data_IF_234965478831
#
_entry.id   IF_234965478831
#
_cell.length_a   1.000
_cell.length_b   1.000
_cell.length_c   1.000
_cell.angle_alpha   90.00
_cell.angle_beta   90.00
_cell.angle_gamma   90.00
#
_symmetry.space_group_name_H-M   'P 1'
#
loop_
_entity.id
_entity.type
_entity.pdbx_description
1 polymer ?
#
# COMPACT_ATOMS: atom_id res chain seq x y z
N UNK A 1 -9.18 0.94 0.52
CA UNK A 1 -8.26 2.41 0.89
C UNK A 1 -7.76 2.96 -0.24
N UNK A 2 -8.07 4.21 -1.10
CA UNK A 2 -7.67 4.89 -2.15
C UNK A 2 -7.51 6.54 -2.47
N UNK A 3 -7.26 7.15 -3.21
CA UNK A 3 -7.36 8.40 -3.35
C UNK A 3 -7.64 8.55 -4.17
N UNK A 4 -8.78 9.75 -4.58
CA UNK A 4 -9.37 9.70 -6.06
C UNK A 4 -9.22 11.43 -6.22
N UNK A 5 -8.44 11.55 -7.64
CA UNK A 5 -8.16 12.94 -8.07
C UNK A 5 -9.61 13.72 -8.91
N UNK A 6 -10.28 14.39 -8.20
CA UNK A 6 -11.64 15.15 -8.60
C UNK A 6 -11.66 16.29 -9.51
N UNK A 7 -12.32 16.92 -10.30
CA UNK A 7 -11.95 18.27 -11.10
C UNK A 7 -13.40 18.83 -11.31
N UNK A 8 -13.27 20.37 -11.22
CA UNK A 8 -14.63 21.36 -10.93
C UNK A 8 -14.37 21.50 -12.61
N UNK A 9 -14.32 20.84 -13.57
CA UNK A 9 -13.95 21.79 -15.11
C UNK A 9 -15.16 21.45 -15.61
N UNK A 10 -15.81 20.84 -15.43
CA UNK A 10 -16.91 21.05 -16.23
C UNK A 10 -17.64 22.47 -16.13
N UNK A 11 -17.34 23.52 -14.95
CA UNK A 11 -18.39 24.79 -14.74
C UNK A 11 -17.28 25.42 -15.11
N UNK A 12 -16.01 25.21 -15.28
CA UNK A 12 -14.88 26.09 -16.09
C UNK A 12 -15.01 26.34 -17.37
N UNK A 13 -15.44 25.30 -18.15
CA UNK A 13 -15.77 25.25 -19.61
C UNK A 13 -16.92 25.76 -20.26
N UNK A 14 -18.22 26.19 -19.58
CA UNK A 14 -19.12 26.61 -20.02
C UNK A 14 -19.28 27.66 -21.62
N UNK A 15 -17.94 28.41 -21.39
CA UNK A 15 -17.99 29.84 -22.37
C UNK A 15 -17.06 29.51 -23.16
N UNK A 16 -16.68 28.62 -23.16
CA UNK A 16 -15.67 27.90 -24.32
C UNK A 16 -16.07 27.90 -25.81
N UNK A 17 -15.40 27.71 -26.52
CA UNK A 17 -15.47 27.27 -27.96
C UNK A 17 -15.57 25.73 -28.12
N UNK A 18 -16.14 25.38 -29.06
CA UNK A 18 -16.60 23.78 -29.46
C UNK A 18 -15.26 23.07 -29.30
N UNK A 19 -14.20 23.36 -29.82
CA UNK A 19 -13.02 22.72 -29.50
C UNK A 19 -12.21 22.88 -28.40
N UNK A 20 -12.62 23.98 -27.92
CA UNK A 20 -11.73 23.51 -26.45
C UNK A 20 -12.48 22.98 -25.30
N UNK A 21 -14.35 22.97 -25.43
CA UNK A 21 -14.56 22.07 -25.00
C UNK A 21 -14.52 20.77 -24.69
N UNK A 22 -13.46 20.26 -26.18
CA UNK A 22 -13.50 19.18 -26.11
C UNK A 22 -11.67 18.41 -25.67
N UNK A 23 -11.16 19.70 -26.19
CA UNK A 23 -9.54 19.48 -25.65
C UNK A 23 -9.54 19.59 -23.85
N UNK A 24 -10.10 20.47 -23.72
CA UNK A 24 -10.09 20.26 -22.01
C UNK A 24 -9.90 19.03 -21.29
N UNK A 25 -11.07 18.26 -21.42
CA UNK A 25 -11.34 17.47 -20.66
C UNK A 25 -10.47 15.91 -21.26
N UNK A 26 -9.99 16.15 -22.38
CA UNK A 26 -8.70 15.20 -22.50
C UNK A 26 -7.57 15.57 -21.78
N UNK A 27 -7.21 17.02 -22.20
CA UNK A 27 -6.27 17.86 -21.34
C UNK A 27 -5.54 17.19 -19.70
N UNK A 28 -7.22 17.39 -19.48
CA UNK A 28 -7.86 16.92 -17.75
C UNK A 28 -7.45 15.28 -17.66
N UNK A 29 -7.90 14.96 -18.46
CA UNK A 29 -7.56 12.99 -18.43
C UNK A 29 -6.10 13.06 -17.97
N UNK A 30 -5.62 13.43 -19.30
CA UNK A 30 -3.86 12.95 -19.41
C UNK A 30 -3.09 13.89 -18.17
N UNK A 31 -3.53 15.19 -17.81
CA UNK A 31 -2.83 15.15 -16.44
C UNK A 31 -2.74 14.80 -14.96
N UNK A 32 -4.28 13.99 -15.18
CA UNK A 32 -4.60 12.90 -13.65
C UNK A 32 -3.53 11.93 -13.86
N UNK A 33 -3.53 11.56 -15.24
CA UNK A 33 -3.14 10.11 -15.30
C UNK A 33 -1.13 10.52 -15.60
N UNK A 34 -1.10 11.66 -16.17
CA UNK A 34 0.27 11.57 -15.53
C UNK A 34 1.01 11.90 -14.59
N UNK A 35 -0.15 12.54 -13.17
CA UNK A 35 0.04 12.48 -11.75
C UNK A 35 0.23 11.26 -11.41
N UNK A 36 -0.63 10.30 -11.64
CA UNK A 36 -0.69 9.01 -11.12
C UNK A 36 0.39 8.51 -11.74
N UNK A 37 1.40 8.60 -12.67
CA UNK A 37 2.41 7.94 -13.29
C UNK A 37 1.61 6.24 -14.45
N UNK A 38 0.50 6.96 -14.95
CA UNK A 38 -0.47 6.36 -15.87
C UNK A 38 0.13 6.75 -17.17
N UNK A 39 0.33 5.71 -18.50
CA UNK A 39 0.38 6.18 -19.53
C UNK A 39 1.63 6.24 -19.95
N UNK A 40 1.93 6.36 -21.49
CA UNK A 40 2.71 6.25 -22.66
C UNK A 40 4.15 7.41 -22.63
N UNK A 41 5.98 6.85 -22.19
CA UNK A 41 6.58 8.54 -21.87
C UNK A 41 6.33 9.07 -20.85
N UNK A 42 5.70 8.55 -20.03
CA UNK A 42 5.80 9.24 -18.29
C UNK A 42 7.04 8.78 -17.74
N UNK A 43 7.98 9.51 -18.06
CA UNK A 43 9.91 9.60 -17.54
C UNK A 43 9.73 9.96 -15.86
N UNK A 44 8.73 11.03 -15.39
CA UNK A 44 8.95 11.63 -13.94
C UNK A 44 9.09 10.35 -13.11
N UNK A 45 8.87 11.01 -11.40
CA UNK A 45 8.84 10.09 -10.82
C UNK A 45 7.38 9.85 -10.58
N UNK A 46 6.92 8.46 -10.81
CA UNK A 46 5.88 8.16 -10.66
C UNK A 46 5.31 8.31 -9.01
N UNK A 47 3.77 8.81 -8.40
CA UNK A 47 3.28 8.55 -7.21
C UNK A 47 3.55 7.17 -6.73
N UNK A 48 3.45 5.89 -7.18
CA UNK A 48 3.62 4.33 -6.74
C UNK A 48 5.27 4.48 -6.60
N UNK A 49 5.70 4.98 -7.15
CA UNK A 49 7.76 4.58 -6.93
C UNK A 49 7.71 5.83 -5.59
N UNK A 50 7.23 6.90 -5.46
CA UNK A 50 7.30 7.68 -4.22
C UNK A 50 6.74 6.91 -3.16
N UNK A 51 5.57 6.53 -3.20
CA UNK A 51 5.17 5.78 -2.26
C UNK A 51 5.81 4.34 -2.09
N UNK A 52 6.28 3.61 -2.58
CA UNK A 52 7.28 2.20 -2.28
C UNK A 52 8.48 2.73 -1.80
N UNK A 53 8.97 4.00 -2.46
CA UNK A 53 9.82 4.36 -1.85
C UNK A 53 9.96 4.62 0.10
N UNK A 54 9.02 5.85 0.11
CA UNK A 54 8.66 6.21 1.64
C UNK A 54 8.31 4.94 2.55
N UNK A 55 7.61 4.23 2.00
CA UNK A 55 6.75 2.66 2.63
C UNK A 55 8.82 1.83 3.06
N UNK A 56 9.62 2.26 2.10
CA UNK A 56 11.07 1.28 2.22
C UNK A 56 11.87 2.21 3.87
N UNK A 57 11.58 3.32 3.88
CA UNK A 57 11.66 4.41 4.70
C UNK A 57 11.13 4.61 6.15
N UNK A 58 9.56 3.93 5.93
CA UNK A 58 8.96 3.65 7.16
C UNK A 58 8.53 2.78 8.16
N UNK A 59 8.50 1.40 6.81
CA UNK A 59 8.00 0.59 7.60
C UNK A 59 9.08 -0.15 7.93
N UNK A 60 9.55 -1.42 8.79
CA UNK A 60 10.89 -2.12 9.49
C UNK A 60 10.70 -3.76 8.01
N UNK A 61 11.85 -3.32 7.03
CA UNK A 61 12.24 -4.01 6.18
C UNK A 61 10.77 -4.76 5.29
N UNK A 62 10.17 -3.89 4.41
CA UNK A 62 8.61 -4.46 3.43
C UNK A 62 9.13 -5.09 2.59
N UNK A 63 8.41 -6.12 2.28
CA UNK A 63 8.91 -7.42 1.02
C UNK A 63 8.84 -5.81 -0.27
N UNK A 64 10.07 -6.45 -1.13
CA UNK A 64 9.78 -5.73 -2.80
C UNK A 64 8.52 -6.08 -3.00
N UNK A 65 7.64 -6.58 -3.13
CA UNK A 65 6.38 -7.13 -3.71
C UNK A 65 5.32 -6.19 -2.88
N UNK A 66 5.96 -5.91 -1.75
CA UNK A 66 4.72 -4.68 -1.30
C UNK A 66 5.03 -3.37 -1.50
N UNK A 67 6.09 -3.12 -2.02
CA UNK A 67 6.44 -1.69 -1.96
C UNK A 67 6.03 -0.96 -3.34
N UNK A 68 5.33 -2.48 -4.10
CA UNK A 68 5.12 -2.35 -6.01
C UNK A 68 3.83 -2.62 -5.74
N UNK A 69 2.64 -3.26 -4.46
CA UNK A 69 1.56 -3.28 -4.60
C UNK A 69 0.26 -2.32 -4.84
N UNK A 70 0.76 -1.72 -5.77
CA UNK A 70 -0.13 -0.45 -6.11
C UNK A 70 -1.41 -0.80 -7.26
N UNK A 71 -2.52 -0.39 -7.08
CA UNK A 71 -3.72 -0.80 -8.23
C UNK A 71 -3.71 1.06 -8.93
N UNK A 72 -3.69 0.77 -9.85
CA UNK A 72 -4.29 2.29 -10.66
C UNK A 72 -5.03 2.10 -11.37
N UNK A 73 -6.32 3.48 -11.87
CA UNK A 73 -7.01 3.48 -12.69
C UNK A 73 -6.67 4.87 -13.35
N UNK A 74 -6.96 5.16 -14.12
CA UNK A 74 -6.85 6.24 -15.11
C UNK A 74 -8.18 7.02 -15.10
N UNK A 75 -7.71 8.26 -15.68
CA UNK A 75 -9.17 9.15 -15.90
C UNK A 75 -9.33 9.23 -17.25
N UNK A 76 -10.47 9.08 -18.02
CA UNK A 76 -10.97 9.02 -19.07
C UNK A 76 -11.62 10.72 -19.68
N UNK A 77 -11.72 11.09 -20.80
CA UNK A 77 -12.72 12.25 -21.00
C UNK A 77 -14.11 12.30 -20.39
N UNK A 78 -14.64 11.28 -20.42
CA UNK A 78 -15.96 11.56 -19.85
C UNK A 78 -15.82 11.00 -18.23
N UNK A 79 -15.06 10.79 -17.84
CA UNK A 79 -14.55 10.68 -16.01
C UNK A 79 -13.61 11.02 -15.69
N UNK A 80 -13.29 12.31 -15.32
CA UNK A 80 -12.24 13.00 -14.71
C UNK A 80 -11.92 12.29 -13.45
N UNK A 81 -12.06 11.13 -13.30
CA UNK A 81 -11.08 10.91 -11.80
C UNK A 81 -10.18 9.71 -11.91
N UNK A 82 -8.98 9.47 -11.31
CA UNK A 82 -8.18 9.11 -11.21
C UNK A 82 -8.04 8.11 -10.07
N UNK A 83 -7.96 6.69 -9.88
CA UNK A 83 -7.73 6.35 -8.75
C UNK A 83 -6.43 5.28 -8.65
N UNK A 84 -5.49 5.47 -7.14
CA UNK A 84 -4.59 5.26 -6.89
C UNK A 84 -5.15 4.45 -5.67
N UNK A 85 -4.42 3.14 -5.14
CA UNK A 85 -4.76 2.36 -3.84
C UNK A 85 -4.04 1.14 -4.05
N UNK A 86 -4.06 0.02 -2.56
CA UNK A 86 -3.72 -1.04 -2.56
C UNK A 86 -3.81 -2.28 -3.42
N UNK A 87 -3.38 -3.38 -4.19
CA UNK A 87 -4.07 -4.51 -4.89
C UNK A 87 -4.51 -5.30 -3.41
N UNK A 88 -5.94 -5.71 -3.21
CA UNK A 88 -6.71 -6.56 -2.53
C UNK A 88 -5.71 -7.12 -1.31
N UNK A 89 -5.13 -8.17 -1.67
CA UNK A 89 -4.54 -8.96 -0.93
C UNK A 89 -3.10 -7.93 -0.08
N UNK A 90 -2.70 -6.66 -0.36
CA UNK A 90 -1.45 -5.72 0.31
C UNK A 90 -2.97 -4.82 1.07
N UNK A 91 -4.12 -4.42 0.69
CA UNK A 91 -4.73 -3.65 1.85
C UNK A 91 -5.20 -3.92 2.93
N UNK A 92 -5.73 -5.36 2.42
CA UNK A 92 -5.99 -6.67 3.76
C UNK A 92 -4.86 -6.20 5.41
N UNK A 93 -3.68 -6.06 4.77
CA UNK A 93 -3.03 -5.78 5.91
C UNK A 93 -2.16 -4.31 5.99
N UNK A 94 -2.24 -3.32 4.68
CA UNK A 94 -1.54 -2.13 4.66
C UNK A 94 -2.38 -0.88 5.36
N UNK A 95 -3.83 -1.74 5.33
CA UNK A 95 -4.95 -0.52 6.16
C UNK A 95 -4.12 -0.34 7.71
N UNK A 96 -3.57 -1.43 8.43
CA UNK A 96 -3.06 -1.74 9.71
C UNK A 96 -2.10 -0.33 9.81
N UNK A 97 -0.81 -0.15 8.94
CA UNK A 97 0.20 0.13 8.63
C UNK A 97 -0.36 1.92 8.97
N UNK A 98 -1.24 2.23 8.08
CA UNK A 98 -2.16 3.31 7.85
C UNK A 98 -2.80 4.21 8.61
N UNK A 99 -3.86 3.11 8.90
CA UNK A 99 -4.71 3.42 10.06
C UNK A 99 -4.63 3.28 11.56
N UNK A 100 -3.96 1.96 11.43
CA UNK A 100 -3.78 1.53 12.83
C UNK A 100 -4.79 0.77 13.18
N UNK A 101 -4.70 0.59 14.51
CA UNK A 101 -6.45 -0.29 14.59
C UNK A 101 -6.24 -1.96 15.42
N UNK A 102 -6.51 -2.81 15.98
CA UNK A 102 -7.09 -4.10 16.26
C UNK A 102 -7.38 -4.97 15.07
N UNK A 103 -6.31 -5.68 15.06
CA UNK A 103 -6.39 -6.94 14.42
C UNK A 103 -7.05 -8.10 14.74
N UNK A 104 -8.03 -8.57 14.46
CA UNK A 104 -8.31 -9.96 14.98
C UNK A 104 -7.56 -11.32 14.47
N UNK A 105 -7.74 -12.49 14.79
CA UNK A 105 -7.50 -13.69 14.19
C UNK A 105 -8.20 -13.92 12.71
N UNK A 106 -8.34 -14.80 11.50
CA UNK A 106 -8.86 -15.30 10.63
C UNK A 106 -9.43 -16.39 11.06
N UNK A 107 -9.95 -17.59 10.65
CA UNK A 107 -10.39 -18.59 10.58
C UNK A 107 -9.46 -19.64 11.49
N UNK A 108 -8.41 -19.48 11.84
CA UNK A 108 -7.17 -19.93 12.69
C UNK A 108 -7.12 -19.78 13.94
N UNK A 109 -8.23 -18.54 14.57
CA UNK A 109 -8.67 -18.07 15.94
C UNK A 109 -7.51 -17.55 16.72
N UNK A 110 -6.42 -17.75 16.18
CA UNK A 110 -5.22 -17.07 16.81
C UNK A 110 -4.02 -16.46 15.91
N UNK A 111 -3.72 -15.37 16.34
CA UNK A 111 -2.51 -14.46 15.59
C UNK A 111 -1.12 -15.23 16.23
N UNK A 112 -0.31 -15.21 15.61
CA UNK A 112 1.48 -16.24 15.93
C UNK A 112 1.60 -14.34 15.62
N UNK A 113 2.84 -14.33 16.93
CA UNK A 113 3.45 -13.23 17.10
C UNK A 113 4.47 -13.76 17.43
N UNK A 114 5.75 -13.75 16.80
CA UNK A 114 7.29 -14.08 16.33
C UNK A 114 7.79 -13.30 17.75
N UNK A 115 8.57 -13.76 18.65
CA UNK A 115 9.17 -13.39 19.63
C UNK A 115 10.52 -12.82 18.67
N UNK A 116 11.20 -11.21 19.04
CA UNK A 116 12.30 -10.75 18.37
C UNK A 116 13.26 -11.48 19.80
N UNK A 117 14.31 -11.87 18.27
CA UNK A 117 15.61 -12.57 18.97
C UNK A 117 15.42 -14.16 19.46
N UNK A 118 14.29 -15.03 19.31
CA UNK A 118 14.33 -16.50 19.88
C UNK A 118 13.49 -16.91 18.57
N UNK A 119 12.65 -16.14 18.24
CA UNK A 119 12.49 -16.55 16.44
C UNK A 119 13.14 -16.66 15.49
N UNK A 120 13.37 -17.45 14.76
CA UNK A 120 13.94 -17.46 12.95
C UNK A 120 13.14 -17.06 12.03
N UNK A 121 14.00 -15.62 11.73
CA UNK A 121 12.97 -14.43 11.09
C UNK A 121 14.22 -14.75 9.98
N UNK A 122 13.44 -14.05 8.51
CA UNK A 122 13.43 -14.03 7.32
C UNK A 122 13.89 -12.89 7.22
N UNK A 123 14.90 -12.06 6.41
CA UNK A 123 15.15 -10.99 6.35
C UNK A 123 13.65 -9.95 6.26
N UNK A 124 12.86 -10.51 6.08
CA UNK A 124 11.53 -9.32 6.44
C UNK A 124 10.79 -9.80 7.20
N UNK A 125 11.32 -9.91 8.50
CA UNK A 125 10.88 -10.32 9.88
C UNK A 125 9.70 -11.26 9.70
N UNK A 126 9.56 -12.30 8.88
CA UNK A 126 8.59 -13.71 8.86
C UNK A 126 9.03 -14.72 8.77
N UNK A 127 8.23 -15.69 9.59
CA UNK A 127 8.59 -16.49 9.99
C UNK A 127 8.49 -17.59 8.87
N UNK A 128 10.01 -18.31 8.42
CA UNK A 128 10.01 -18.89 7.06
C UNK A 128 9.07 -19.86 7.03
N UNK A 129 8.31 -20.27 5.47
CA UNK A 129 7.69 -21.52 5.38
C UNK A 129 6.50 -21.81 6.39
N UNK A 130 5.79 -20.55 6.69
CA UNK A 130 4.84 -20.45 7.44
C UNK A 130 3.35 -21.41 7.18
N UNK A 131 3.42 -21.08 5.81
CA UNK A 131 2.33 -21.64 4.54
C UNK A 131 2.06 -22.70 4.36
N UNK A 132 3.23 -23.60 4.35
CA UNK A 132 3.38 -25.00 4.25
C UNK A 132 3.59 -25.76 5.52
N UNK A 133 3.77 -25.05 6.83
CA UNK A 133 4.57 -26.12 8.07
C UNK A 133 3.99 -25.62 9.44
N UNK A 134 3.07 -24.68 9.20
CA UNK A 134 2.88 -23.86 10.25
C UNK A 134 3.54 -23.25 10.78
N UNK A 135 3.02 -22.71 12.90
CA UNK A 135 3.99 -22.52 13.23
C UNK A 135 5.66 -23.30 13.80
N UNK A 136 5.12 -24.97 14.03
CA UNK A 136 5.58 -25.82 14.74
C UNK A 136 7.09 -26.11 13.14
N UNK A 137 8.23 -25.94 13.40
CA UNK A 137 9.26 -26.23 12.75
C UNK A 137 10.18 -27.15 12.91
N UNK A 138 10.12 -28.74 13.26
CA UNK A 138 10.84 -29.55 13.64
C UNK A 138 10.90 -30.23 14.93
N UNK A 139 11.23 -30.92 15.31
CA UNK A 139 11.42 -32.17 16.80
C UNK A 139 11.69 -31.01 17.76
N UNK A 140 12.09 -30.34 17.92
CA UNK A 140 12.85 -29.28 18.82
C UNK A 140 11.17 -28.55 19.21
N UNK A 141 10.63 -27.87 18.46
CA UNK A 141 9.25 -27.03 18.77
C UNK A 141 7.73 -27.84 18.80
N UNK A 142 7.37 -27.20 19.80
CA UNK A 142 5.71 -27.77 20.13
C UNK A 142 5.01 -26.79 20.29
N UNK A 143 3.54 -26.49 20.50
CA UNK A 143 2.68 -26.08 21.08
C UNK A 143 2.28 -26.20 22.39
N UNK A 144 2.95 -25.42 23.07
CA UNK A 144 2.57 -25.64 24.69
C UNK A 144 1.77 -24.00 25.22
N UNK A 145 0.99 -24.76 26.47
CA UNK A 145 0.50 -23.69 27.31
C UNK A 145 1.49 -23.54 28.82
N UNK A 146 2.36 -22.49 28.64
CA UNK A 146 2.83 -22.69 30.61
C UNK A 146 2.30 -21.11 30.83
N UNK A 147 1.87 -21.52 32.21
CA UNK A 147 0.64 -20.05 32.97
C UNK A 147 0.01 -19.88 31.90
N UNK A 148 -0.12 -18.67 31.64
CA UNK A 148 -1.08 -17.94 30.66
C UNK A 148 -1.01 -17.33 29.35
N UNK A 149 0.38 -18.22 28.87
CA UNK A 149 1.22 -18.06 27.19
C UNK A 149 0.78 -19.37 26.95
N UNK A 150 0.28 -19.55 25.79
CA UNK A 150 0.00 -20.79 24.51
C UNK A 150 0.93 -19.76 23.59
N UNK A 151 2.00 -20.81 23.18
CA UNK A 151 2.74 -20.75 21.55
C UNK A 151 3.48 -21.54 21.05
N UNK A 152 4.66 -21.19 20.66
CA UNK A 152 5.57 -21.94 20.19
C UNK A 152 6.56 -22.55 21.08
N UNK A 153 7.04 -23.19 21.52
CA UNK A 153 7.94 -23.10 22.81
C UNK A 153 9.13 -24.29 21.65
N UNK A 154 10.21 -23.94 22.16
CA UNK A 154 11.65 -24.56 21.89
C UNK A 154 12.21 -25.20 23.02
N UNK A 155 12.26 -26.75 22.66
CA UNK A 155 12.62 -27.81 23.84
C UNK A 155 14.38 -28.54 23.23
N UNK A 156 15.16 -28.02 24.66
CA UNK A 156 16.64 -28.58 24.18
C UNK A 156 16.55 -29.71 25.24
N UNK A 157 17.20 -31.13 24.73
CA UNK A 157 17.52 -32.12 25.99
C UNK A 157 15.99 -32.07 26.72
N UNK A 158 14.98 -32.26 26.26
CA UNK A 158 13.79 -32.48 26.83
C UNK A 158 13.26 -31.25 27.58
N UNK A 159 13.57 -30.62 27.82
CA UNK A 159 13.57 -29.26 28.73
C UNK A 159 13.13 -28.09 27.86
N UNK A 160 11.79 -27.27 28.63
CA UNK A 160 11.31 -26.09 27.75
C UNK A 160 12.88 -25.13 27.76
N UNK A 161 12.91 -24.40 26.83
CA UNK A 161 13.86 -23.08 27.17
C UNK A 161 12.92 -21.77 26.49
N UNK A 162 12.93 -22.21 25.41
CA UNK A 162 12.44 -20.42 24.31
C UNK A 162 11.19 -20.50 23.73
N UNK A 163 10.82 -18.90 23.87
CA UNK A 163 9.46 -18.75 23.48
C UNK A 163 9.65 -18.99 22.67
N UNK A 164 8.87 -19.33 21.05
CA UNK A 164 9.63 -18.98 19.77
C UNK A 164 8.76 -18.02 19.12
N UNK A 165 7.06 -18.28 19.45
CA UNK A 165 5.61 -16.94 18.79
C UNK A 165 4.84 -17.46 20.07
N UNK A 166 4.69 -16.64 20.26
CA UNK A 166 2.85 -16.44 21.18
C UNK A 166 1.78 -15.96 20.19
N UNK A 167 0.59 -16.81 20.86
CA UNK A 167 -0.46 -16.65 20.05
C UNK A 167 -1.13 -15.91 21.01
N UNK A 168 -2.03 -14.86 20.62
CA UNK A 168 -2.77 -13.53 20.72
C UNK A 168 -4.72 -13.39 19.95
N UNK A 169 -5.41 -13.28 21.26
CA UNK A 169 -6.62 -12.85 20.40
C UNK A 169 -6.90 -12.30 19.40
N UNK A 170 -6.06 -10.92 20.02
CA UNK A 170 -6.27 -9.48 19.00
C UNK A 170 -4.31 -9.34 19.16
N UNK A 171 -4.12 -8.17 18.16
CA UNK A 171 -2.85 -7.57 18.32
C UNK A 171 -3.34 -5.58 17.36
N UNK A 172 -2.74 -4.74 18.49
CA UNK A 172 -3.00 -3.53 17.98
C UNK A 172 -1.72 -2.96 17.05
N UNK A 173 -2.28 -2.26 15.93
CA UNK A 173 -1.22 -1.97 15.62
C UNK A 173 -1.50 -0.31 14.98
N UNK A 174 -0.19 0.20 15.76
CA UNK A 174 -0.26 1.95 15.55
C UNK A 174 0.33 2.51 14.06
N UNK A 175 -0.44 3.64 13.58
CA UNK A 175 0.00 3.83 12.27
C UNK A 175 1.55 4.42 11.81
N UNK A 176 1.87 3.67 11.03
CA UNK A 176 3.49 4.37 10.44
C UNK A 176 3.84 4.42 9.50
N UNK A 177 2.96 4.42 8.42
CA UNK A 177 2.90 5.16 6.60
C UNK A 177 1.89 6.26 6.80
N UNK A 178 1.89 7.17 6.48
CA UNK A 178 1.35 8.58 6.20
C UNK A 178 0.77 8.47 5.08
N UNK A 179 0.20 7.23 4.27
CA UNK A 179 -0.21 7.42 2.51
C UNK A 179 -0.72 8.38 2.18
N UNK A 180 -1.76 9.18 3.12
CA UNK A 180 -2.60 9.51 2.50
C UNK A 180 -2.04 11.38 2.36
N UNK A 181 -1.37 11.42 3.88
CA UNK A 181 -0.49 12.91 3.84
C UNK A 181 0.96 12.77 2.63
N UNK A 182 1.08 11.31 2.42
CA UNK A 182 2.39 11.21 1.03
C UNK A 182 1.95 11.74 -0.30
N UNK A 183 0.84 11.33 -0.15
CA UNK A 183 0.24 10.93 -2.18
C UNK A 183 -0.25 12.58 -2.00
N UNK A 184 -0.96 13.16 -0.99
CA UNK A 184 -1.63 14.18 -1.55
C UNK A 184 -0.48 15.35 -1.42
N UNK A 185 0.89 15.45 -0.97
CA UNK A 185 1.18 15.93 -0.71
C UNK A 185 2.08 16.09 -2.21
N UNK A 186 2.23 14.90 -2.54
CA UNK A 186 2.80 14.46 -4.62
C UNK A 186 1.89 14.99 -5.58
N UNK A 187 0.52 15.17 -5.21
CA UNK A 187 -0.93 15.34 -6.05
C UNK A 187 -0.59 16.79 -6.35
N UNK A 188 -0.89 17.84 -4.97
CA UNK A 188 -0.51 19.62 -4.75
C UNK A 188 1.13 19.62 -5.35
N UNK A 189 1.98 19.33 -5.45
CA UNK A 189 3.10 19.87 -5.96
C UNK A 189 3.13 19.43 -7.22
N UNK A 190 2.12 18.34 -7.89
CA UNK A 190 2.44 17.83 -9.25
C UNK A 190 1.30 18.01 -10.29
N UNK A 191 0.36 18.09 -10.12
CA UNK A 191 -1.23 18.28 -10.40
C UNK A 191 -1.04 19.21 -11.62
N UNK A 192 -0.32 20.35 -10.67
CA UNK A 192 -0.81 21.79 -11.44
C UNK A 192 -0.08 21.92 -13.09
N UNK A 193 0.77 21.58 -12.37
CA UNK A 193 2.82 21.41 -13.63
C UNK A 193 2.15 20.81 -14.61
N UNK A 194 1.44 19.64 -14.54
CA UNK A 194 1.33 18.15 -15.37
C UNK A 194 -0.40 18.95 -16.40
N UNK A 195 -1.25 19.47 -15.48
CA UNK A 195 -2.24 20.45 -16.14
C UNK A 195 -1.59 21.57 -17.08
N UNK A 196 -1.29 21.97 -16.53
CA UNK A 196 -0.69 23.33 -17.73
C UNK A 196 0.04 22.55 -18.63
N UNK A 197 1.02 21.54 -18.44
CA UNK A 197 1.66 21.03 -19.73
C UNK A 197 0.83 20.33 -20.88
N UNK A 198 -0.32 19.41 -20.27
CA UNK A 198 -1.33 18.63 -21.07
C UNK A 198 -1.98 19.93 -21.87
N UNK A 199 -2.67 20.81 -21.15
CA UNK A 199 -3.30 22.19 -22.11
C UNK A 199 -2.50 22.74 -23.19
N UNK A 200 -1.20 23.24 -22.74
CA UNK A 200 -0.67 23.88 -23.91
C UNK A 200 -0.56 22.72 -25.00
N UNK A 201 -0.26 21.35 -24.90
CA UNK A 201 0.31 20.47 -26.00
C UNK A 201 -1.62 20.28 -26.43
N UNK A 202 -2.83 20.32 -25.69
CA UNK A 202 -3.81 19.60 -26.36
C UNK A 202 -4.37 21.49 -27.31
N UNK A 203 -3.31 22.28 -26.71
CA UNK A 203 -4.36 23.61 -27.67
C UNK A 203 -3.27 24.02 -29.06
N UNK A 204 -2.06 23.49 -28.73
CA UNK A 204 -1.11 23.79 -29.92
C UNK A 204 -1.21 22.37 -30.98
N UNK A 205 -2.23 21.63 -30.50
CA UNK A 205 -2.50 20.16 -31.62
C UNK A 205 -3.97 20.22 -31.88
N UNK A 206 -4.81 21.45 -32.58
CA UNK A 206 -6.13 21.02 -32.58
C UNK A 206 -6.66 19.58 -33.59
N UNK A 207 -6.90 18.85 -33.04
CA UNK A 207 -7.76 18.03 -34.04
C UNK A 207 -9.20 18.37 -34.29
#
# INVERSE_FOLDING_TARGET
>A
MKIDIKTNIKEVTKDLSRTQKKQIPFATAMAINSTLGIGRGNTGKKLDKVLGQQMKAKLDKPRPQTTKAFYRQGATKSKLTGVLGFVDWAAKFMHFQIEGGQRSPGKSGKIGVPIKGNANLNAFGNIPGLKNSGYVKGKKQEILTIGKTTGVWEKHKGKVEKLMVVFKNSVNYSPKFPFYKIANGYIDNNFSKNLIKELNKALRSPK
#
